data_IF_692256178368
#
_entry.id   IF_692256178368
#
_cell.length_a   1.000
_cell.length_b   1.000
_cell.length_c   1.000
_cell.angle_alpha   90.00
_cell.angle_beta   90.00
_cell.angle_gamma   90.00
#
_symmetry.space_group_name_H-M   'P 1'
#
loop_
_entity.id
_entity.type
_entity.pdbx_description
1 polymer ?
#
# COMPACT_ATOMS: atom_id res chain seq x y z
N UNK A 1 14.45 -45.44 -25.07
CA UNK A 1 13.07 -45.95 -25.27
C UNK A 1 12.30 -44.34 -24.04
N UNK A 2 12.75 -43.18 -24.72
CA UNK A 2 12.26 -41.97 -23.77
C UNK A 2 10.63 -42.22 -23.75
N UNK A 3 10.03 -42.41 -22.77
CA UNK A 3 8.35 -42.35 -22.68
C UNK A 3 7.98 -41.13 -22.68
N UNK A 4 7.89 -39.99 -24.23
CA UNK A 4 7.22 -39.17 -24.08
C UNK A 4 5.89 -39.35 -23.66
N UNK A 5 5.76 -39.30 -21.95
CA UNK A 5 4.46 -39.10 -21.09
C UNK A 5 3.62 -38.10 -21.75
N UNK A 6 2.51 -38.10 -22.57
CA UNK A 6 1.70 -37.09 -23.30
C UNK A 6 1.42 -36.40 -21.84
N UNK A 7 1.68 -35.60 -21.47
CA UNK A 7 0.72 -34.62 -20.91
C UNK A 7 -0.30 -34.47 -20.87
N UNK A 8 -1.14 -35.28 -19.45
CA UNK A 8 -2.60 -35.54 -18.94
C UNK A 8 -2.88 -35.10 -17.98
N UNK A 9 -3.11 -33.22 -17.79
CA UNK A 9 -3.33 -32.41 -17.01
C UNK A 9 -4.59 -32.91 -16.41
N UNK A 10 -5.23 -33.35 -16.86
CA UNK A 10 -7.14 -33.45 -16.27
C UNK A 10 -7.06 -34.72 -15.69
N UNK A 11 -6.23 -35.85 -16.25
CA UNK A 11 -6.23 -37.64 -15.49
C UNK A 11 -5.08 -37.28 -14.37
N UNK A 12 -4.45 -36.20 -14.08
CA UNK A 12 -3.49 -36.06 -13.11
C UNK A 12 -4.25 -35.13 -12.03
N UNK A 13 -4.70 -34.49 -11.77
CA UNK A 13 -6.02 -33.50 -11.24
C UNK A 13 -6.77 -34.38 -10.70
N UNK A 14 -7.36 -35.49 -11.56
CA UNK A 14 -8.31 -36.09 -10.82
C UNK A 14 -8.16 -37.59 -10.03
N UNK A 15 -6.65 -37.51 -10.17
CA UNK A 15 -6.07 -38.61 -9.22
C UNK A 15 -5.68 -38.01 -8.10
N UNK A 16 -5.03 -36.54 -7.99
CA UNK A 16 -4.77 -35.56 -6.97
C UNK A 16 -5.72 -35.26 -6.19
N UNK A 17 -6.98 -34.83 -6.80
CA UNK A 17 -8.60 -34.62 -5.94
C UNK A 17 -8.81 -35.90 -4.87
N UNK A 18 -8.37 -37.20 -5.56
CA UNK A 18 -8.86 -38.42 -5.13
C UNK A 18 -8.07 -38.92 -3.65
N UNK A 19 -6.69 -38.37 -3.84
CA UNK A 19 -5.72 -38.61 -2.56
C UNK A 19 -5.92 -37.07 -1.81
N UNK A 20 -6.39 -35.81 -2.35
CA UNK A 20 -6.71 -35.01 -1.42
C UNK A 20 -7.99 -35.33 -0.05
N UNK A 21 -8.97 -36.07 -0.90
CA UNK A 21 -9.97 -36.08 -0.58
C UNK A 21 -10.14 -37.34 0.27
N UNK A 22 -8.75 -38.30 0.23
CA UNK A 22 -8.13 -39.37 1.15
C UNK A 22 -7.56 -38.39 2.72
N UNK A 23 -6.71 -37.66 1.96
CA UNK A 23 -5.93 -37.28 2.74
C UNK A 23 -7.11 -36.29 4.13
N UNK A 24 -7.87 -35.47 3.71
CA UNK A 24 -8.72 -34.69 4.61
C UNK A 24 -9.69 -35.66 5.33
N UNK A 25 -10.19 -36.29 4.99
CA UNK A 25 -11.06 -37.80 5.83
C UNK A 25 -10.09 -38.33 6.56
N UNK A 26 -9.28 -38.77 6.55
CA UNK A 26 -8.28 -39.26 7.50
C UNK A 26 -7.41 -38.54 8.46
N UNK A 27 -7.30 -36.93 8.21
CA UNK A 27 -6.84 -36.16 8.69
C UNK A 27 -7.81 -35.87 10.29
N UNK A 28 -9.01 -35.80 10.30
CA UNK A 28 -9.43 -36.45 11.34
C UNK A 28 -9.43 -37.30 12.75
N UNK A 29 -8.82 -38.15 11.76
CA UNK A 29 -8.30 -39.40 12.83
C UNK A 29 -6.21 -39.37 13.27
N UNK A 30 -5.76 -38.87 12.34
CA UNK A 30 -3.86 -38.99 12.99
C UNK A 30 -3.68 -37.87 11.19
N UNK A 31 -2.33 -37.52 11.72
CA UNK A 31 -1.47 -36.29 11.16
C UNK A 31 -0.72 -37.18 10.07
N UNK A 32 -0.48 -38.36 10.62
CA UNK A 32 0.49 -39.35 10.04
C UNK A 32 0.73 -39.50 8.35
N UNK A 33 -0.42 -39.81 7.76
CA UNK A 33 -0.69 -39.40 6.18
C UNK A 33 -0.51 -38.12 5.78
N UNK A 34 -0.73 -36.46 5.99
CA UNK A 34 -0.25 -36.04 5.72
C UNK A 34 1.21 -35.40 5.79
N UNK A 35 1.83 -36.06 6.73
CA UNK A 35 3.25 -36.01 7.35
C UNK A 35 3.96 -37.13 5.98
N UNK A 36 3.54 -38.05 5.97
CA UNK A 36 4.00 -38.96 4.57
C UNK A 36 3.89 -38.10 3.31
N UNK A 37 2.67 -37.78 3.01
CA UNK A 37 2.65 -36.87 2.05
C UNK A 37 3.53 -35.75 1.85
N UNK A 38 3.82 -35.52 3.16
CA UNK A 38 4.86 -33.98 2.39
C UNK A 38 6.35 -34.65 2.68
N UNK A 39 7.06 -35.49 3.29
CA UNK A 39 7.39 -36.38 3.17
C UNK A 39 8.10 -36.79 1.77
N UNK A 40 6.78 -37.17 0.93
CA UNK A 40 7.27 -37.80 -0.35
C UNK A 40 6.98 -36.54 -1.10
N UNK A 41 7.36 -35.18 -0.58
CA UNK A 41 7.49 -34.23 -1.39
C UNK A 41 6.24 -33.72 -2.37
N UNK A 42 4.97 -34.37 -1.95
CA UNK A 42 3.30 -34.00 -2.69
C UNK A 42 3.03 -32.47 -2.70
N UNK A 43 3.70 -31.66 -1.76
CA UNK A 43 3.37 -30.05 -1.75
C UNK A 43 4.34 -29.32 -2.61
N UNK A 44 5.49 -29.78 -3.17
CA UNK A 44 6.70 -29.59 -4.46
C UNK A 44 6.12 -29.94 -5.34
N UNK A 45 5.19 -30.99 -5.72
CA UNK A 45 4.49 -31.85 -7.07
C UNK A 45 3.73 -30.81 -7.28
N UNK A 46 2.90 -30.06 -5.98
CA UNK A 46 1.75 -29.04 -6.79
C UNK A 46 2.51 -27.60 -6.94
N UNK A 47 3.36 -27.71 -6.59
CA UNK A 47 3.92 -26.31 -7.07
C UNK A 47 4.58 -26.46 -8.36
N UNK A 48 4.93 -27.54 -8.73
CA UNK A 48 5.92 -28.29 -10.18
C UNK A 48 4.67 -28.24 -11.14
N UNK A 49 3.37 -29.03 -10.36
CA UNK A 49 2.42 -28.96 -11.66
C UNK A 49 1.64 -27.55 -12.04
N UNK A 50 1.24 -26.59 -11.22
CA UNK A 50 0.96 -25.80 -11.25
C UNK A 50 1.90 -24.72 -12.48
N UNK A 51 2.86 -24.80 -12.14
CA UNK A 51 3.72 -24.30 -12.87
C UNK A 51 4.25 -24.28 -14.48
N UNK A 52 3.97 -25.89 -14.50
CA UNK A 52 4.08 -26.70 -15.59
C UNK A 52 2.89 -26.47 -16.26
N UNK A 53 1.49 -26.28 -15.71
CA UNK A 53 0.28 -25.86 -16.35
C UNK A 53 0.10 -24.36 -16.69
N UNK A 54 0.61 -23.54 -16.35
CA UNK A 54 1.43 -22.23 -16.56
C UNK A 54 2.22 -22.12 -17.61
N UNK A 55 3.32 -22.99 -17.76
CA UNK A 55 3.88 -23.15 -18.93
C UNK A 55 3.11 -23.42 -20.61
N UNK A 56 2.42 -24.34 -20.21
CA UNK A 56 1.94 -24.89 -21.15
C UNK A 56 0.53 -23.83 -22.17
N UNK A 57 -0.30 -23.04 -20.76
CA UNK A 57 -1.36 -22.30 -20.88
C UNK A 57 -0.39 -21.02 -21.87
N UNK A 58 0.98 -20.76 -21.74
CA UNK A 58 1.46 -19.37 -22.61
C UNK A 58 1.86 -20.04 -24.07
N UNK A 59 1.58 -21.42 -24.49
CA UNK A 59 1.92 -21.98 -25.45
C UNK A 59 0.86 -23.18 -26.32
N UNK A 60 -0.87 -22.90 -26.20
CA UNK A 60 -1.78 -23.61 -26.57
C UNK A 60 -2.73 -22.33 -26.94
N UNK A 61 -3.22 -23.27 -28.07
CA UNK A 61 -4.72 -22.51 -28.67
C UNK A 61 -5.68 -22.26 -27.58
N UNK A 62 -6.67 -21.62 -28.14
CA UNK A 62 -7.86 -20.93 -27.29
C UNK A 62 -8.61 -22.09 -26.61
N UNK A 63 -8.75 -23.34 -27.36
CA UNK A 63 -9.45 -24.41 -26.75
C UNK A 63 -9.16 -25.30 -26.06
N UNK A 64 -7.76 -25.41 -25.83
CA UNK A 64 -7.13 -26.26 -25.28
C UNK A 64 -7.05 -25.22 -23.73
N UNK A 65 -6.66 -23.68 -24.13
CA UNK A 65 -6.77 -22.78 -22.53
C UNK A 65 -7.82 -23.16 -21.82
N UNK A 66 -9.28 -23.14 -22.23
CA UNK A 66 -10.32 -23.50 -21.64
C UNK A 66 -9.85 -24.79 -20.65
N UNK A 67 -9.47 -25.82 -21.07
CA UNK A 67 -8.53 -27.06 -20.16
C UNK A 67 -8.04 -26.82 -19.45
N UNK A 68 -7.36 -26.02 -19.68
CA UNK A 68 -6.02 -25.91 -18.96
C UNK A 68 -6.31 -24.80 -17.54
N UNK A 69 -7.23 -23.72 -17.79
CA UNK A 69 -8.10 -23.00 -17.01
C UNK A 69 -8.44 -24.01 -15.92
N UNK A 70 -9.16 -24.61 -16.72
CA UNK A 70 -10.35 -25.98 -15.69
C UNK A 70 -9.21 -26.46 -14.53
N UNK A 71 -8.23 -26.97 -15.12
CA UNK A 71 -7.23 -27.74 -14.43
C UNK A 71 -6.58 -26.84 -13.56
N UNK A 72 -6.25 -25.66 -13.54
CA UNK A 72 -5.75 -24.44 -12.52
C UNK A 72 -7.14 -24.34 -11.28
N UNK A 73 -7.99 -24.30 -11.80
CA UNK A 73 -9.35 -23.94 -10.92
C UNK A 73 -9.64 -24.87 -10.26
N UNK A 74 -9.36 -26.42 -10.56
CA UNK A 74 -9.65 -27.83 -9.61
C UNK A 74 -8.82 -28.02 -9.31
N UNK A 75 -7.50 -27.60 -9.29
CA UNK A 75 -6.00 -27.95 -8.19
C UNK A 75 -5.96 -27.07 -7.62
N UNK A 76 -6.17 -25.58 -7.83
CA UNK A 76 -6.38 -24.60 -6.56
C UNK A 76 -7.44 -24.87 -5.38
N UNK A 77 -8.31 -24.70 -6.33
CA UNK A 77 -9.54 -24.93 -5.26
C UNK A 77 -9.53 -26.44 -3.80
N UNK A 78 -8.52 -27.69 -4.24
CA UNK A 78 -7.98 -28.58 -3.75
C UNK A 78 -7.16 -28.03 -2.86
N UNK A 79 -6.43 -27.34 -3.40
CA UNK A 79 -4.88 -26.78 -2.53
C UNK A 79 -5.86 -25.85 -1.44
N UNK A 80 -6.82 -24.91 -1.42
CA UNK A 80 -7.46 -24.22 -0.74
C UNK A 80 -8.11 -25.71 0.51
N UNK A 81 -8.99 -26.57 -0.30
CA UNK A 81 -9.06 -27.56 0.70
C UNK A 81 -8.16 -28.22 2.06
N UNK A 82 -7.15 -28.66 1.16
CA UNK A 82 -5.93 -28.79 1.40
C UNK A 82 -5.48 -28.20 3.08
N UNK A 83 -5.55 -26.75 2.59
CA UNK A 83 -5.03 -25.99 4.34
C UNK A 83 -6.01 -25.90 4.94
N UNK A 84 -7.36 -26.47 5.12
CA UNK A 84 -8.09 -26.56 6.17
C UNK A 84 -7.98 -28.16 6.60
N UNK A 85 -7.23 -29.21 5.99
CA UNK A 85 -6.79 -30.22 6.47
C UNK A 85 -6.09 -30.48 7.23
N UNK A 86 -6.19 -30.95 8.33
CA UNK A 86 -4.89 -30.75 9.47
C UNK A 86 -5.45 -31.96 10.37
N UNK A 87 -4.98 -32.54 11.50
CA UNK A 87 -5.15 -33.62 12.51
C UNK A 87 -5.22 -32.38 14.12
N UNK A 88 -7.04 -31.97 14.77
CA UNK A 88 -7.02 -30.97 15.48
C UNK A 88 -6.08 -31.02 16.50
N UNK A 89 -5.65 -29.85 16.73
CA UNK A 89 -5.98 -29.23 18.02
C UNK A 89 -5.21 -27.92 18.16
N UNK A 90 -5.94 -27.04 17.17
CA UNK A 90 -5.86 -25.12 17.11
C UNK A 90 -6.07 -24.52 18.52
N UNK A 91 -6.07 -25.56 19.73
CA UNK A 91 -6.08 -24.76 21.04
C UNK A 91 -4.53 -24.49 21.09
N UNK A 92 -3.64 -24.90 20.42
CA UNK A 92 -2.73 -24.46 20.67
C UNK A 92 -1.84 -23.14 20.52
N UNK A 93 -2.46 -22.56 19.13
CA UNK A 93 -1.81 -21.06 18.32
C UNK A 93 -2.31 -20.13 19.07
N UNK A 94 -3.43 -20.20 19.51
CA UNK A 94 -3.98 -19.08 20.17
C UNK A 94 -4.12 -19.16 21.99
N UNK A 95 -4.18 -20.60 22.18
CA UNK A 95 -3.73 -20.96 24.20
C UNK A 95 -2.02 -21.05 24.22
N UNK A 96 -2.02 -19.30 24.02
CA UNK A 96 -0.17 -19.19 24.73
C UNK A 96 -0.20 -19.65 26.39
N UNK A 97 0.44 -20.48 26.69
CA UNK A 97 -0.01 -20.70 28.31
C UNK A 97 0.35 -19.46 29.60
N UNK A 98 1.02 -18.35 28.95
CA UNK A 98 1.18 -17.34 29.49
C UNK A 98 0.57 -16.37 29.49
N UNK A 99 -0.61 -15.79 30.16
CA UNK A 99 -1.28 -14.62 30.52
C UNK A 99 -0.72 -12.96 30.16
N UNK A 100 0.75 -13.32 30.40
CA UNK A 100 1.25 -11.95 29.77
C UNK A 100 1.34 -11.82 28.34
N UNK A 101 1.37 -12.54 27.55
CA UNK A 101 1.89 -12.30 26.13
C UNK A 101 0.86 -11.69 25.57
N UNK A 102 -0.91 -12.76 25.62
CA UNK A 102 -1.34 -12.40 25.19
C UNK A 102 -2.23 -10.91 25.15
N UNK A 103 -1.51 -9.79 26.55
CA UNK A 103 -1.79 -8.36 26.71
C UNK A 103 -0.48 -8.00 25.79
N UNK A 104 0.39 -8.62 25.01
CA UNK A 104 0.92 -8.18 24.32
C UNK A 104 1.00 -8.16 22.72
N UNK A 105 -0.41 -9.29 22.74
CA UNK A 105 -0.57 -9.48 21.25
C UNK A 105 -1.30 -8.56 21.41
N UNK A 106 -2.74 -8.48 22.13
CA UNK A 106 -3.48 -8.03 22.23
C UNK A 106 -3.97 -6.08 22.34
N UNK A 107 -2.80 -5.59 23.05
CA UNK A 107 -2.11 -4.22 23.07
C UNK A 107 -1.25 -4.23 21.83
N UNK A 108 -0.90 -4.88 21.07
CA UNK A 108 -0.55 -4.72 19.93
C UNK A 108 -1.26 -4.76 18.15
N UNK A 109 -2.39 -5.19 18.29
CA UNK A 109 -3.64 -4.91 17.71
C UNK A 109 -4.39 -3.21 17.51
N UNK A 110 -4.36 -2.94 18.86
CA UNK A 110 -5.05 -2.08 18.85
C UNK A 110 -5.22 -0.39 17.88
N UNK A 111 -6.65 -0.73 16.84
CA UNK A 111 -7.50 0.81 16.40
C UNK A 111 -8.79 0.00 17.39
N UNK A 112 -9.37 0.28 18.54
CA UNK A 112 -10.42 0.00 19.12
C UNK A 112 -11.67 -0.99 18.94
N UNK A 113 -11.86 -1.65 20.39
CA UNK A 113 -12.86 -2.44 20.76
C UNK A 113 -12.59 -4.23 20.31
N UNK A 114 -11.32 -4.62 20.87
CA UNK A 114 -10.95 -6.03 20.82
C UNK A 114 -12.34 -7.17 20.13
N UNK A 115 -11.86 -7.56 19.02
CA UNK A 115 -12.93 -9.07 19.01
C UNK A 115 -11.25 -10.09 18.90
N UNK A 116 -11.15 -10.60 19.87
CA UNK A 116 -9.82 -11.47 19.71
C UNK A 116 -10.56 -12.48 18.87
N UNK A 117 -10.00 -12.81 18.07
CA UNK A 117 -9.93 -14.01 16.28
C UNK A 117 -10.65 -15.54 16.84
N UNK A 118 -11.80 -15.30 17.19
CA UNK A 118 -12.33 -17.07 18.16
C UNK A 118 -12.31 -18.17 17.23
N UNK A 119 -11.61 -19.16 17.37
CA UNK A 119 -11.18 -20.51 16.24
C UNK A 119 -13.14 -20.51 16.09
N UNK A 120 -13.33 -20.62 14.91
CA UNK A 120 -14.57 -21.17 14.45
C UNK A 120 -14.70 -22.74 14.67
N UNK A 121 -15.23 -23.08 15.07
CA UNK A 121 -15.84 -24.58 15.47
C UNK A 121 -16.28 -25.14 13.84
N UNK A 122 -16.76 -24.43 12.95
CA UNK A 122 -16.91 -25.12 12.03
C UNK A 122 -15.75 -25.98 10.85
N UNK A 123 -14.45 -25.79 11.31
CA UNK A 123 -13.30 -26.63 10.49
C UNK A 123 -12.97 -25.67 9.64
N UNK A 124 -12.74 -24.41 9.56
CA UNK A 124 -12.77 -23.40 8.14
C UNK A 124 -11.70 -23.18 8.65
N UNK A 125 -10.52 -22.98 9.74
CA UNK A 125 -9.35 -22.58 10.23
C UNK A 125 -8.68 -23.25 9.44
N UNK A 126 -7.33 -22.65 8.85
CA UNK A 126 -6.45 -23.63 8.57
C UNK A 126 -5.50 -24.42 9.11
N UNK A 127 -5.18 -25.61 9.11
CA UNK A 127 -4.40 -26.74 9.86
C UNK A 127 -3.68 -26.93 8.68
N UNK A 128 -2.93 -26.38 7.46
CA UNK A 128 -1.78 -26.98 7.19
C UNK A 128 -1.43 -26.07 6.11
N UNK A 129 0.23 -25.36 6.95
CA UNK A 129 0.54 -24.65 6.45
C UNK A 129 1.41 -24.42 5.19
N UNK A 130 1.95 -25.93 4.65
CA UNK A 130 2.22 -26.52 3.64
C UNK A 130 1.48 -26.24 2.15
N UNK A 131 -0.01 -26.73 2.55
CA UNK A 131 -0.62 -26.63 1.40
C UNK A 131 -0.90 -24.87 0.72
N UNK A 132 -0.72 -24.36 1.89
CA UNK A 132 -0.89 -22.54 1.82
C UNK A 132 0.44 -21.89 1.08
N UNK A 133 1.29 -22.67 1.61
CA UNK A 133 2.91 -22.35 1.20
C UNK A 133 2.99 -22.70 -0.17
N UNK A 134 2.27 -23.75 -0.96
CA UNK A 134 1.92 -23.94 -2.56
C UNK A 134 1.68 -22.89 -3.03
N UNK A 135 0.49 -22.45 -2.97
CA UNK A 135 0.00 -20.71 -3.09
C UNK A 135 1.01 -19.66 -3.19
N UNK A 136 1.78 -19.30 -1.86
CA UNK A 136 2.48 -18.04 -2.00
C UNK A 136 4.15 -18.84 -3.00
N UNK A 137 4.75 -19.68 -3.15
CA UNK A 137 5.64 -20.29 -3.79
C UNK A 137 5.09 -20.00 -5.27
N UNK A 138 3.89 -20.48 -5.45
CA UNK A 138 3.95 -20.61 -7.22
C UNK A 138 3.16 -19.05 -7.72
N UNK A 139 2.63 -18.07 -7.06
CA UNK A 139 2.92 -17.13 -7.02
C UNK A 139 3.95 -16.22 -7.02
N UNK A 140 5.05 -16.32 -6.34
CA UNK A 140 6.43 -15.91 -6.45
C UNK A 140 7.27 -16.38 -8.01
N UNK A 141 6.56 -17.42 -8.43
CA UNK A 141 7.56 -17.81 -9.79
C UNK A 141 6.77 -17.50 -10.57
N UNK A 142 5.43 -17.91 -11.00
CA UNK A 142 4.54 -17.45 -11.96
C UNK A 142 4.55 -15.85 -12.00
N UNK A 143 4.65 -15.77 -13.46
CA UNK A 143 4.60 -13.98 -13.91
C UNK A 143 3.02 -14.12 -14.81
N UNK A 144 2.48 -15.19 -15.14
CA UNK A 144 1.11 -15.16 -15.33
C UNK A 144 -0.30 -14.33 -14.91
N UNK A 145 -0.70 -13.47 -15.36
CA UNK A 145 -1.94 -12.83 -15.00
C UNK A 145 -3.35 -13.37 -14.53
N UNK A 146 -3.24 -14.63 -15.09
CA UNK A 146 -4.67 -15.56 -14.72
C UNK A 146 -4.52 -16.69 -13.49
N UNK A 147 -3.03 -17.05 -13.46
CA UNK A 147 -3.06 -17.47 -12.27
C UNK A 147 -2.72 -16.88 -11.16
N UNK A 148 -1.97 -15.85 -11.19
CA UNK A 148 -1.88 -15.04 -10.00
C UNK A 148 -2.94 -14.71 -9.58
N UNK A 149 -3.57 -14.10 -10.39
CA UNK A 149 -5.13 -13.60 -9.64
C UNK A 149 -6.15 -14.70 -9.15
N UNK A 150 -6.02 -16.07 -9.60
CA UNK A 150 -6.71 -17.04 -8.77
C UNK A 150 -5.60 -17.42 -7.52
N UNK A 151 -4.71 -17.33 -7.50
CA UNK A 151 -4.00 -17.37 -6.17
C UNK A 151 -4.67 -16.31 -5.36
N UNK A 152 -4.21 -15.20 -5.29
CA UNK A 152 -4.73 -13.85 -5.02
C UNK A 152 -6.43 -14.23 -4.50
N UNK A 153 -7.23 -14.40 -5.51
CA UNK A 153 -8.35 -15.09 -4.85
C UNK A 153 -8.46 -16.25 -3.94
N UNK A 154 -7.91 -17.37 -3.81
CA UNK A 154 -8.26 -18.23 -3.24
C UNK A 154 -6.85 -17.77 -1.72
N UNK A 155 -6.54 -17.07 -1.80
CA UNK A 155 -5.87 -16.52 -0.25
C UNK A 155 -7.09 -15.54 0.53
N UNK A 156 -7.81 -14.78 -0.38
CA UNK A 156 -9.10 -13.75 -0.23
C UNK A 156 -9.68 -15.04 0.27
N UNK A 157 -10.39 -15.98 -0.06
CA UNK A 157 -10.86 -16.97 0.30
C UNK A 157 -10.79 -17.25 1.49
N UNK A 158 -9.08 -17.91 1.46
CA UNK A 158 -8.92 -18.40 2.70
C UNK A 158 -9.04 -17.59 3.87
N UNK A 159 -8.91 -16.57 3.61
CA UNK A 159 -8.64 -15.52 4.86
C UNK A 159 -10.30 -15.30 4.87
N UNK A 160 -11.31 -15.13 4.62
CA UNK A 160 -12.70 -15.18 4.90
C UNK A 160 -13.19 -16.20 5.53
N UNK A 161 -12.91 -17.59 5.47
CA UNK A 161 -13.48 -18.86 5.94
C UNK A 161 -13.08 -18.87 7.49
N UNK A 162 -12.55 -18.01 8.08
CA UNK A 162 -12.48 -17.65 9.44
C UNK A 162 -11.32 -16.79 9.98
N UNK A 163 -11.84 -15.45 10.66
CA UNK A 163 -11.09 -14.73 11.24
C UNK A 163 -9.94 -14.94 11.53
N UNK A 164 -9.29 -16.03 12.02
CA UNK A 164 -8.27 -16.82 12.83
C UNK A 164 -7.02 -16.89 11.74
N UNK A 165 -7.64 -17.08 10.42
CA UNK A 165 -6.71 -17.56 9.64
C UNK A 165 -5.64 -16.49 9.17
N UNK A 166 -6.01 -15.24 9.22
CA UNK A 166 -5.12 -14.27 8.46
C UNK A 166 -3.86 -14.49 9.68
N UNK A 167 -4.31 -14.48 11.35
CA UNK A 167 -2.96 -14.36 12.10
C UNK A 167 -2.49 -16.11 12.19
N UNK A 168 -3.17 -17.36 12.33
CA UNK A 168 -2.63 -18.38 12.02
C UNK A 168 -1.54 -18.75 10.92
N UNK A 169 -1.48 -17.63 9.52
CA UNK A 169 -1.02 -17.71 8.63
C UNK A 169 0.18 -16.42 8.75
N UNK A 170 0.29 -15.64 10.31
CA UNK A 170 1.26 -14.20 10.12
C UNK A 170 2.57 -14.97 9.77
N UNK A 171 3.37 -16.39 10.27
CA UNK A 171 4.33 -16.63 10.45
C UNK A 171 4.85 -17.03 9.31
N UNK A 172 4.10 -17.13 8.15
CA UNK A 172 4.48 -17.52 6.57
C UNK A 172 4.86 -15.53 5.75
N UNK A 173 4.80 -14.66 6.72
CA UNK A 173 4.94 -13.16 5.96
C UNK A 173 3.82 -13.11 4.56
N UNK A 174 3.31 -13.96 3.72
CA UNK A 174 3.13 -13.86 2.82
C UNK A 174 2.50 -12.71 1.79
N UNK A 175 2.57 -11.85 2.71
CA UNK A 175 2.20 -10.76 1.56
C UNK A 175 3.20 -9.64 1.89
N UNK A 176 4.39 -9.69 2.53
CA UNK A 176 5.38 -8.92 3.23
C UNK A 176 6.45 -9.93 1.57
N UNK A 177 6.15 -10.93 1.82
CA UNK A 177 7.01 -11.55 0.85
C UNK A 177 6.54 -11.33 -0.81
N UNK A 178 5.58 -11.20 -0.59
CA UNK A 178 4.78 -10.71 -2.31
C UNK A 178 5.02 -8.70 -2.21
N UNK A 179 5.08 -8.26 -0.97
CA UNK A 179 5.39 -7.10 -1.41
C UNK A 179 7.04 -6.60 -2.32
N UNK A 180 7.78 -7.77 -1.98
CA UNK A 180 8.95 -7.32 -2.47
C UNK A 180 9.68 -7.57 -3.74
N UNK A 181 8.44 -8.50 -4.37
CA UNK A 181 8.11 -9.14 -5.76
C UNK A 181 7.12 -8.22 -6.36
N UNK A 182 6.35 -7.47 -6.08
CA UNK A 182 5.08 -7.01 -6.30
C UNK A 182 5.17 -5.89 -7.87
N UNK A 183 6.49 -5.39 -7.97
CA UNK A 183 7.18 -4.34 -9.06
C UNK A 183 6.90 -5.38 -10.46
N UNK A 184 7.31 -6.40 -9.99
CA UNK A 184 7.53 -7.81 -10.91
C UNK A 184 6.24 -8.26 -11.60
N UNK A 185 5.51 -8.27 -11.35
CA UNK A 185 3.85 -8.18 -11.78
C UNK A 185 3.05 -7.30 -12.71
N UNK A 186 2.54 -8.40 -13.29
CA UNK A 186 1.15 -7.30 -14.51
C UNK A 186 0.64 -6.41 -13.30
N UNK A 187 0.04 -5.15 -13.68
CA UNK A 187 -0.46 -4.26 -13.22
C UNK A 187 -1.69 -4.54 -12.90
N UNK A 188 -2.43 -5.38 -13.23
CA UNK A 188 -3.94 -6.40 -12.47
C UNK A 188 -3.58 -6.69 -11.41
N UNK A 189 -2.07 -7.47 -11.39
CA UNK A 189 -2.08 -8.39 -10.21
C UNK A 189 -1.46 -7.49 -8.97
N UNK A 190 -0.91 -6.23 -9.49
CA UNK A 190 -0.11 -5.41 -8.48
C UNK A 190 -1.59 -4.59 -7.86
N UNK A 191 -2.56 -4.28 -8.61
CA UNK A 191 -3.92 -3.55 -8.19
C UNK A 191 -4.67 -4.94 -6.93
N UNK A 192 -4.87 -6.04 -7.41
CA UNK A 192 -5.05 -7.30 -6.81
C UNK A 192 -4.58 -7.55 -5.86
N UNK A 193 -3.30 -7.48 -5.34
CA UNK A 193 -2.29 -7.32 -4.02
C UNK A 193 -2.74 -6.05 -3.37
N UNK A 194 -3.23 -4.87 -3.76
CA UNK A 194 -3.17 -3.75 -2.74
C UNK A 194 -4.41 -3.88 -2.14
N UNK A 195 -5.92 -4.63 -2.96
CA UNK A 195 -7.18 -4.80 -2.67
C UNK A 195 -6.99 -6.17 -1.60
N UNK A 196 -5.88 -6.79 -1.94
CA UNK A 196 -6.02 -7.81 -0.63
C UNK A 196 -5.56 -7.11 0.68
N UNK A 197 -4.42 -6.25 0.37
CA UNK A 197 -3.77 -5.78 1.68
C UNK A 197 -5.15 -4.31 2.92
N UNK A 198 -6.02 -3.80 1.17
CA UNK A 198 -7.11 -3.17 2.54
C UNK A 198 -8.51 -4.07 2.37
N UNK A 199 -8.50 -5.34 1.75
CA UNK A 199 -9.75 -6.17 2.30
C UNK A 199 -9.53 -6.63 3.88
N UNK A 200 -7.89 -6.80 4.38
CA UNK A 200 -7.73 -7.43 6.00
C UNK A 200 -7.85 -5.76 6.25
N UNK A 201 -7.81 -4.66 6.22
CA UNK A 201 -7.94 -3.59 6.99
C UNK A 201 -9.45 -3.28 7.31
N UNK A 202 -10.21 -3.48 5.93
CA UNK A 202 -11.51 -2.91 5.53
C UNK A 202 -12.53 -3.97 6.30
N UNK A 203 -12.35 -4.96 5.73
CA UNK A 203 -13.41 -5.97 6.09
C UNK A 203 -13.20 -7.22 6.80
N UNK A 204 -11.59 -7.61 7.10
CA UNK A 204 -11.36 -8.20 8.40
C UNK A 204 -11.46 -7.13 9.51
N UNK A 205 -11.49 -5.88 9.62
CA UNK A 205 -11.23 -4.75 10.57
C UNK A 205 -9.78 -5.00 11.15
N UNK A 206 -8.79 -5.42 11.10
CA UNK A 206 -6.96 -5.51 11.52
C UNK A 206 -6.68 -4.82 10.67
N UNK A 207 -5.60 -4.43 11.91
CA UNK A 207 -4.37 -3.48 11.17
C UNK A 207 -3.19 -4.37 10.97
N UNK A 208 -2.90 -4.36 9.34
CA UNK A 208 -1.92 -5.29 9.07
C UNK A 208 -0.40 -4.30 8.62
N UNK A 209 0.14 -4.53 10.43
CA UNK A 209 1.38 -3.33 10.96
C UNK A 209 2.46 -4.25 9.90
N UNK A 210 2.57 -5.31 9.73
CA UNK A 210 4.01 -5.79 8.98
C UNK A 210 3.74 -5.74 7.36
N UNK A 211 2.68 -5.63 6.72
CA UNK A 211 2.50 -5.36 5.24
C UNK A 211 2.57 -3.80 5.34
N UNK A 212 1.80 -2.90 6.10
CA UNK A 212 1.89 -1.56 5.79
C UNK A 212 4.00 -1.08 6.33
N UNK A 213 4.73 -1.80 6.85
CA UNK A 213 6.33 -1.63 6.65
C UNK A 213 6.48 -2.19 5.22
N UNK A 214 5.93 -3.20 4.96
CA UNK A 214 6.43 -3.68 3.24
C UNK A 214 5.97 -2.40 2.51
N UNK A 215 5.13 -2.39 2.50
CA UNK A 215 4.01 -0.76 1.54
C UNK A 215 5.39 0.36 1.95
N UNK A 216 5.78 0.49 3.15
CA UNK A 216 6.54 1.44 3.24
C UNK A 216 7.89 1.33 2.19
N UNK A 217 8.71 0.17 2.35
CA UNK A 217 9.69 -0.31 1.42
C UNK A 217 9.63 -0.32 0.30
N UNK A 218 8.61 -0.61 -0.33
CA UNK A 218 7.82 -0.17 -1.86
C UNK A 218 8.31 1.34 -2.18
N UNK A 219 7.49 2.03 -1.60
CA UNK A 219 8.13 3.56 -1.59
C UNK A 219 9.29 4.01 -1.42
N UNK A 220 9.92 3.50 -0.34
CA UNK A 220 11.02 4.25 -0.26
C UNK A 220 12.41 3.45 -1.30
N UNK A 221 11.71 2.44 -1.83
CA UNK A 221 13.03 1.84 -2.90
C UNK A 221 12.47 2.07 -4.15
N UNK A 222 11.00 2.63 -4.18
CA UNK A 222 10.56 3.35 -6.27
C UNK A 222 11.00 2.58 -7.36
N UNK A 223 11.18 1.38 -7.16
CA UNK A 223 11.87 0.81 -8.76
C UNK A 223 10.96 0.83 -9.37
N UNK A 224 9.34 0.81 -9.45
CA UNK A 224 8.55 1.16 -10.26
C UNK A 224 8.03 2.07 -10.02
N UNK A 225 7.89 3.44 -10.47
CA UNK A 225 6.83 4.47 -10.48
C UNK A 225 5.78 3.89 -10.44
N UNK A 226 4.80 3.63 -11.30
CA UNK A 226 3.58 2.78 -11.37
C UNK A 226 2.84 2.41 -10.05
N UNK A 227 4.42 1.51 -9.57
CA UNK A 227 3.90 0.37 -8.53
C UNK A 227 3.77 1.44 -7.14
N UNK A 228 4.86 2.27 -7.11
CA UNK A 228 4.66 3.45 -6.10
C UNK A 228 3.02 4.37 -6.21
N UNK A 229 2.82 4.51 -7.24
CA UNK A 229 1.32 5.17 -7.46
C UNK A 229 0.55 4.41 -6.71
N UNK A 230 0.22 3.17 -7.00
CA UNK A 230 -1.00 2.26 -6.68
C UNK A 230 -0.52 2.07 -4.97
N UNK A 231 0.74 1.93 -4.82
CA UNK A 231 0.78 1.67 -3.04
C UNK A 231 0.35 2.72 -2.69
N UNK A 232 0.76 4.13 -3.31
CA UNK A 232 0.39 5.39 -1.99
C UNK A 232 -0.77 5.39 -1.95
N UNK A 233 -1.10 5.38 -3.85
CA UNK A 233 -3.33 4.83 -3.60
C UNK A 233 -4.31 4.19 -2.84
N UNK A 234 -3.56 2.69 -2.20
CA UNK A 234 -3.93 2.13 -1.18
C UNK A 234 -3.86 2.79 0.03
N UNK A 235 -2.61 3.31 0.28
CA UNK A 235 -2.42 4.17 1.79
C UNK A 235 -3.34 5.23 1.68
N UNK A 236 -3.32 6.33 0.60
CA UNK A 236 -4.22 7.65 1.18
C UNK A 236 -6.06 6.79 1.16
N UNK A 237 -6.23 5.70 0.48
CA UNK A 237 -7.63 5.22 0.87
C UNK A 237 -8.03 4.44 2.30
N UNK A 238 -6.92 3.76 2.83
CA UNK A 238 -6.79 3.57 4.29
C UNK A 238 -7.14 4.60 5.19
N UNK A 239 -6.21 5.80 5.00
CA UNK A 239 -6.45 6.85 5.80
C UNK A 239 -8.33 7.55 5.63
N UNK A 240 -8.54 7.70 4.56
CA UNK A 240 -9.84 8.14 3.86
C UNK A 240 -11.09 7.25 4.80
N UNK A 241 -10.90 6.05 5.33
CA UNK A 241 -12.14 4.99 5.77
C UNK A 241 -11.48 5.06 6.98
N UNK A 242 -10.41 5.24 7.59
CA UNK A 242 -10.10 5.56 9.33
C UNK A 242 -8.94 6.32 9.93
N UNK A 243 -9.56 7.05 10.38
CA UNK A 243 -8.63 8.25 11.26
C UNK A 243 -7.34 7.83 12.07
N UNK A 244 -8.02 6.25 12.74
CA UNK A 244 -6.84 5.78 13.24
C UNK A 244 -5.45 4.96 12.75
N UNK A 245 -5.38 4.82 11.23
CA UNK A 245 -4.38 4.98 10.80
C UNK A 245 -3.76 6.02 10.57
N UNK A 246 -3.71 6.86 11.22
CA UNK A 246 -3.13 8.24 11.36
C UNK A 246 -2.10 7.85 12.26
N UNK A 247 -2.52 7.58 13.79
CA UNK A 247 -1.56 6.71 14.31
C UNK A 247 -0.84 5.49 13.88
N UNK A 248 -0.89 4.80 13.54
CA UNK A 248 -0.57 3.67 12.89
C UNK A 248 0.43 4.23 11.61
N UNK A 249 0.43 4.76 10.87
CA UNK A 249 0.88 5.08 9.92
C UNK A 249 2.38 6.10 10.24
N UNK A 250 1.90 6.55 12.04
CA UNK A 250 3.10 7.43 12.08
C UNK A 250 4.39 6.16 13.07
N UNK A 251 3.86 5.02 13.82
CA UNK A 251 4.03 4.05 14.45
C UNK A 251 5.10 3.22 13.77
N UNK A 252 4.69 2.88 12.34
CA UNK A 252 5.25 2.50 11.37
C UNK A 252 6.11 3.38 10.80
N UNK A 253 6.37 4.32 10.62
CA UNK A 253 7.28 5.27 10.03
C UNK A 253 6.56 5.22 8.36
N UNK A 254 5.62 5.17 7.90
CA UNK A 254 5.06 5.66 7.07
C UNK A 254 4.96 7.18 6.51
N UNK A 255 4.93 8.40 7.69
CA UNK A 255 4.97 9.73 7.41
C UNK A 255 6.30 10.26 7.00
N UNK A 256 7.17 9.33 7.67
CA UNK A 256 8.91 9.69 7.40
C UNK A 256 8.86 9.43 5.66
N UNK A 257 8.41 8.24 5.47
CA UNK A 257 8.46 7.58 4.02
C UNK A 257 8.07 8.93 2.89
N UNK A 258 6.65 9.40 3.14
CA UNK A 258 5.62 10.49 2.51
C UNK A 258 6.62 11.64 2.48
N UNK A 259 7.48 11.99 3.30
CA UNK A 259 8.43 13.50 3.29
C UNK A 259 9.41 12.84 2.52
N UNK A 260 10.10 11.43 2.13
CA UNK A 260 10.78 11.14 1.37
C UNK A 260 10.23 11.27 -0.13
N UNK A 261 8.54 10.61 -0.43
CA UNK A 261 8.83 10.95 -1.64
C UNK A 261 8.29 12.58 -1.73
N UNK A 262 7.52 13.05 -0.97
CA UNK A 262 7.45 14.46 -1.31
C UNK A 262 9.25 15.02 -1.55
N UNK A 263 10.00 14.76 -1.34
CA UNK A 263 10.96 15.59 -1.51
C UNK A 263 11.85 15.07 -2.79
N UNK A 264 11.13 13.78 -3.05
CA UNK A 264 11.66 13.22 -4.50
C UNK A 264 10.77 14.20 -5.53
N UNK A 265 9.44 14.35 -5.21
CA UNK A 265 8.61 15.07 -6.13
C UNK A 265 8.88 16.36 -6.40
N UNK A 266 9.61 17.18 -5.33
CA UNK A 266 10.20 18.20 -5.61
C UNK A 266 11.45 18.18 -6.84
N UNK A 267 12.20 17.54 -6.45
CA UNK A 267 13.43 17.23 -7.25
C UNK A 267 12.64 16.76 -8.85
N UNK A 268 11.99 16.37 -8.74
CA UNK A 268 11.11 16.47 -10.03
C UNK A 268 10.57 17.83 -11.05
N UNK A 269 9.97 18.50 -9.88
CA UNK A 269 9.35 19.99 -10.24
C UNK A 269 10.68 20.80 -10.59
N UNK A 270 12.00 20.70 -9.98
CA UNK A 270 12.79 21.30 -10.40
C UNK A 270 13.41 21.24 -11.61
N UNK A 271 13.74 20.04 -12.05
CA UNK A 271 14.22 19.46 -12.87
C UNK A 271 13.09 19.76 -14.10
N UNK A 272 11.67 19.99 -14.36
CA UNK A 272 10.80 20.57 -15.09
C UNK A 272 10.98 21.47 -15.37
N UNK A 273 11.31 22.78 -14.03
CA UNK A 273 10.98 24.10 -14.33
C UNK A 273 12.91 24.36 -14.76
N UNK A 274 13.75 23.84 -14.69
CA UNK A 274 14.82 24.22 -15.66
C UNK A 274 14.94 23.93 -16.86
N UNK A 275 14.08 22.46 -17.18
CA UNK A 275 14.00 21.87 -18.74
C UNK A 275 13.12 23.37 -19.14
N UNK A 276 12.09 23.67 -18.85
CA UNK A 276 11.07 24.79 -19.25
C UNK A 276 12.10 26.39 -19.50
N UNK A 277 12.69 26.17 -18.92
CA UNK A 277 13.20 27.75 -18.79
C UNK A 277 14.80 27.24 -19.63
N UNK A 278 15.01 26.17 -20.19
CA UNK A 278 16.21 25.96 -21.10
C UNK A 278 15.68 25.43 -22.34
N UNK A 279 14.18 25.42 -22.74
CA UNK A 279 13.73 25.27 -23.96
C UNK A 279 13.64 26.72 -24.57
N UNK A 280 13.41 27.91 -24.00
CA UNK A 280 13.05 28.86 -24.30
C UNK A 280 14.55 29.30 -25.52
N UNK A 281 15.34 28.06 -25.63
CA UNK A 281 16.37 28.27 -27.18
C UNK A 281 16.20 26.61 -27.49
N UNK A 282 15.60 25.97 -28.51
CA UNK A 282 16.03 24.81 -29.50
C UNK A 282 14.82 23.69 -29.32
N UNK A 283 14.62 23.28 -30.45
CA UNK A 283 13.36 21.96 -30.21
C UNK A 283 13.60 20.78 -29.93
N UNK A 284 12.54 20.14 -29.60
CA UNK A 284 11.88 19.22 -28.68
C UNK A 284 13.24 17.86 -28.82
N UNK A 285 13.55 17.62 -27.45
CA UNK A 285 13.00 15.87 -27.38
C UNK A 285 12.34 15.83 -26.23
N UNK A 286 11.45 14.68 -26.86
CA UNK A 286 9.79 14.35 -26.02
C UNK A 286 10.52 13.50 -24.38
N UNK A 287 10.19 14.52 -23.76
CA UNK A 287 9.72 13.66 -22.54
C UNK A 287 8.53 12.93 -22.48
N UNK A 288 8.93 12.03 -22.00
CA UNK A 288 7.58 10.71 -22.37
C UNK A 288 6.35 11.39 -21.37
N UNK A 289 5.20 11.62 -22.32
CA UNK A 289 3.89 11.86 -21.19
C UNK A 289 3.53 10.95 -20.31
N UNK A 290 3.73 9.82 -20.25
CA UNK A 290 3.40 8.14 -19.41
C UNK A 290 4.07 9.01 -18.56
N UNK A 291 5.61 9.12 -18.26
CA UNK A 291 6.51 9.34 -16.73
C UNK A 291 6.01 10.85 -16.01
N UNK A 292 6.03 11.56 -16.83
CA UNK A 292 5.32 13.23 -16.04
C UNK A 292 3.83 13.00 -15.06
N UNK A 293 3.00 12.32 -15.64
CA UNK A 293 1.77 12.29 -15.66
C UNK A 293 1.82 10.84 -13.52
N UNK A 294 2.54 10.03 -14.32
CA UNK A 294 2.88 9.28 -13.00
C UNK A 294 3.68 9.88 -12.24
N UNK A 295 4.74 10.86 -11.96
CA UNK A 295 5.31 11.26 -11.28
C UNK A 295 4.39 12.28 -10.51
N UNK A 296 3.60 12.95 -11.46
CA UNK A 296 2.48 14.06 -10.88
C UNK A 296 1.64 13.25 -10.00
N UNK A 297 1.03 12.46 -10.38
CA UNK A 297 0.04 11.57 -9.53
C UNK A 297 0.56 10.61 -8.27
N UNK A 298 1.79 10.67 -8.25
CA UNK A 298 2.63 10.09 -7.33
C UNK A 298 2.70 11.18 -6.12
N UNK A 299 3.21 12.61 -6.73
CA UNK A 299 3.18 13.88 -5.93
C UNK A 299 2.26 14.54 -5.08
N UNK A 300 0.97 13.94 -5.97
CA UNK A 300 -0.61 14.65 -5.53
C UNK A 300 -1.18 13.73 -4.13
N UNK A 301 -1.02 12.49 -4.76
CA UNK A 301 -1.15 11.35 -3.56
C UNK A 301 -0.15 11.54 -2.18
N UNK A 302 0.94 11.40 -2.18
CA UNK A 302 1.72 12.21 -1.12
C UNK A 302 1.33 13.17 -0.14
N UNK A 303 0.86 13.94 -1.24
CA UNK A 303 0.76 15.67 -0.46
C UNK A 303 -0.67 15.27 0.51
N UNK A 304 -1.97 15.06 -0.64
CA UNK A 304 -3.48 14.30 0.18
C UNK A 304 -3.06 13.18 1.28
N UNK A 305 -2.42 12.79 1.29
CA UNK A 305 -1.81 11.80 2.83
C UNK A 305 -0.84 12.48 3.53
N UNK A 306 0.04 12.96 3.35
CA UNK A 306 0.71 14.22 4.11
C UNK A 306 -0.45 14.91 5.03
N UNK A 307 -1.38 15.56 4.46
CA UNK A 307 -2.23 16.27 4.70
C UNK A 307 -3.35 15.96 5.34
N UNK A 308 -3.57 14.72 5.64
CA UNK A 308 -4.41 13.62 5.91
C UNK A 308 -3.62 13.57 7.53
N UNK A 309 -2.86 13.01 7.53
CA UNK A 309 -1.95 12.48 8.86
C UNK A 309 -1.34 13.65 9.51
N UNK A 310 -1.39 15.21 8.95
CA UNK A 310 -0.96 15.97 10.00
C UNK A 310 -2.49 17.15 10.19
N UNK A 311 -3.34 16.74 9.54
CA UNK A 311 -4.85 17.12 10.14
C UNK A 311 -4.73 16.67 11.97
N UNK A 312 -4.67 18.18 12.57
CA UNK A 312 -5.30 18.30 13.90
C UNK A 312 -4.00 17.24 14.67
N UNK A 313 -2.99 16.95 14.31
CA UNK A 313 -1.85 15.90 14.90
C UNK A 313 -0.69 16.48 15.01
N UNK A 314 -0.53 17.37 16.23
CA UNK A 314 0.57 18.13 16.99
C UNK A 314 1.81 17.16 16.84
N UNK A 315 1.80 16.31 16.66
CA UNK A 315 2.73 15.02 16.92
C UNK A 315 3.57 14.89 15.07
N UNK A 316 2.56 14.80 15.00
CA UNK A 316 2.69 14.52 13.34
C UNK A 316 3.41 15.48 12.64
N UNK A 317 2.54 16.43 12.96
CA UNK A 317 3.39 17.77 12.77
C UNK A 317 4.84 18.17 13.26
N UNK A 318 5.47 17.85 14.60
CA UNK A 318 7.05 17.90 14.67
C UNK A 318 7.53 17.09 14.13
N UNK A 319 7.13 15.93 14.03
CA UNK A 319 7.98 15.00 13.11
C UNK A 319 8.40 14.97 11.92
N UNK A 320 7.28 15.47 10.85
CA UNK A 320 7.25 16.19 9.75
C UNK A 320 8.07 17.53 10.02
N UNK A 321 8.32 18.05 10.41
CA UNK A 321 9.08 19.35 10.50
C UNK A 321 10.74 18.99 10.99
N UNK A 322 10.31 18.15 11.72
CA UNK A 322 12.14 17.35 12.19
C UNK A 322 12.62 16.49 10.92
N UNK A 323 11.80 16.17 10.14
CA UNK A 323 12.38 15.59 8.71
C UNK A 323 12.21 16.61 7.21
N UNK A 324 12.23 17.64 8.19
CA UNK A 324 12.29 18.99 6.96
C UNK A 324 11.52 19.13 5.85
N UNK A 325 10.26 18.42 6.40
CA UNK A 325 9.13 18.65 5.58
C UNK A 325 8.74 19.73 5.23
N UNK A 326 8.65 20.85 6.54
CA UNK A 326 7.60 21.99 5.84
C UNK A 326 8.72 23.07 5.52
N UNK A 327 10.38 22.71 5.62
CA UNK A 327 11.38 23.78 4.49
C UNK A 327 11.33 22.93 2.34
N UNK A 328 10.71 21.76 2.57
CA UNK A 328 10.61 20.86 1.28
C UNK A 328 9.32 21.71 0.97
N UNK A 329 7.98 22.29 1.53
CA UNK A 329 7.59 22.42 1.46
C UNK A 329 7.27 24.29 0.67
N UNK A 330 7.89 24.54 1.29
CA UNK A 330 8.25 26.41 1.27
C UNK A 330 8.76 26.61 -0.45
N UNK A 331 9.74 25.38 -0.27
CA UNK A 331 10.54 26.00 -1.53
C UNK A 331 9.91 25.37 -3.06
N UNK A 332 8.68 23.36 -2.84
CA UNK A 332 8.04 23.27 -4.03
C UNK A 332 6.61 24.96 -4.37
N UNK A 333 6.81 25.41 -3.32
CA UNK A 333 6.01 26.74 -3.40
C UNK A 333 6.41 27.66 -4.70
N UNK A 334 7.75 27.54 -5.07
CA UNK A 334 7.86 28.21 -5.68
C UNK A 334 7.98 28.20 -7.38
N UNK A 335 7.85 26.83 -7.47
CA UNK A 335 7.42 26.16 -8.56
C UNK A 335 6.00 26.15 -8.88
N UNK A 336 5.30 27.10 -8.36
CA UNK A 336 3.58 27.43 -8.29
C UNK A 336 2.81 26.58 -8.49
N UNK A 337 3.33 25.12 -7.72
CA UNK A 337 2.49 24.35 -6.67
C UNK A 337 1.69 24.95 -5.74
N UNK A 338 0.40 25.42 -5.84
CA UNK A 338 -0.46 25.86 -4.50
C UNK A 338 -1.44 24.95 -4.26
N UNK A 339 -1.46 23.31 -4.27
CA UNK A 339 -2.29 22.71 -4.31
C UNK A 339 -2.99 22.59 -3.37
N UNK A 340 -4.28 22.63 -3.28
CA UNK A 340 -5.31 22.50 -2.10
C UNK A 340 -4.39 21.74 -1.13
N UNK A 341 -4.22 20.66 -1.62
CA UNK A 341 -3.60 19.91 -0.39
C UNK A 341 -2.24 20.19 0.01
N UNK A 342 -1.21 20.91 -0.49
CA UNK A 342 -0.17 21.78 0.42
C UNK A 342 -0.79 22.78 0.93
N UNK A 343 -2.03 23.46 0.51
CA UNK A 343 -2.24 24.44 1.74
C UNK A 343 -2.63 23.81 2.84
N UNK A 344 -3.72 22.60 3.08
CA UNK A 344 -3.89 22.28 4.09
C UNK A 344 -2.86 21.71 4.99
N UNK A 345 -1.62 21.14 4.00
CA UNK A 345 -0.47 20.79 5.28
C UNK A 345 0.25 22.64 6.05
N UNK A 346 0.45 23.52 5.07
CA UNK A 346 0.32 24.67 5.42
C UNK A 346 0.03 25.49 7.05
N UNK A 347 -1.40 25.54 6.52
CA UNK A 347 -2.43 25.38 7.48
C UNK A 347 -2.13 24.74 9.05
N UNK A 348 -1.92 23.20 9.14
CA UNK A 348 -0.75 22.70 10.30
C UNK A 348 -0.11 22.84 10.85
N UNK A 349 1.17 23.44 9.57
CA UNK A 349 2.21 24.27 10.28
C UNK A 349 1.61 25.22 10.74
N UNK A 350 1.47 26.52 10.18
CA UNK A 350 0.64 27.51 10.97
C UNK A 350 -0.25 27.07 12.28
N UNK A 351 -0.78 26.58 12.62
CA UNK A 351 -1.49 26.16 13.58
C UNK A 351 -0.79 25.55 14.91
N UNK A 352 0.37 25.08 14.16
CA UNK A 352 1.36 24.00 15.36
C UNK A 352 2.11 25.13 16.33
N UNK A 353 2.85 24.11 17.29
CA UNK A 353 3.86 25.22 17.60
C UNK A 353 5.10 25.67 16.78
N UNK A 354 5.44 26.75 16.90
CA UNK A 354 6.64 27.55 16.15
C UNK A 354 6.20 27.45 14.77
N UNK A 355 4.64 28.02 14.52
CA UNK A 355 3.90 28.28 13.61
C UNK A 355 4.07 29.78 12.73
N UNK A 356 4.87 30.76 13.36
CA UNK A 356 5.43 32.11 13.82
C UNK A 356 6.63 32.24 12.37
N UNK A 357 7.03 31.04 12.35
CA UNK A 357 8.34 30.63 10.98
C UNK A 357 7.64 30.64 10.17
N UNK A 358 6.60 29.32 9.77
CA UNK A 358 6.20 28.74 8.86
C UNK A 358 5.35 30.26 7.91
N UNK A 359 4.72 30.91 8.92
CA UNK A 359 3.69 32.04 8.99
C UNK A 359 4.36 33.14 8.12
N UNK A 360 5.41 33.38 8.47
CA UNK A 360 6.43 33.94 7.72
C UNK A 360 6.79 34.03 6.20
N UNK A 361 7.55 32.31 6.46
CA UNK A 361 8.00 31.86 5.30
C UNK A 361 6.33 31.72 4.50
N UNK A 362 5.21 31.60 4.41
CA UNK A 362 4.07 31.79 3.59
C UNK A 362 4.10 32.79 2.55
N UNK A 363 3.75 34.26 4.17
CA UNK A 363 4.00 35.26 3.79
C UNK A 363 4.99 36.51 2.70
N UNK A 364 6.28 35.86 2.71
CA UNK A 364 7.63 35.90 1.49
C UNK A 364 7.36 35.33 0.64
N UNK A 365 6.58 33.90 0.62
CA UNK A 365 6.66 33.13 -0.92
C UNK A 365 5.71 33.55 -1.72
N UNK A 366 4.36 34.42 -1.05
CA UNK A 366 3.37 35.36 -1.79
C UNK A 366 4.17 36.20 -2.76
N UNK A 367 5.23 36.73 -1.91
CA UNK A 367 5.76 38.16 -2.51
C UNK A 367 6.80 38.18 -3.24
N UNK A 368 7.51 37.19 -3.34
CA UNK A 368 8.69 36.90 -4.02
C UNK A 368 8.59 36.49 -5.55
N UNK A 369 6.89 36.69 -5.96
CA UNK A 369 6.56 35.87 -7.20
C UNK A 369 6.68 37.79 -8.06
N UNK A 370 6.65 38.66 -7.93
CA UNK A 370 6.65 40.01 -8.08
C UNK A 370 6.26 39.72 -9.69
N UNK A 371 7.35 39.45 -10.30
CA UNK A 371 7.85 39.53 -11.84
C UNK A 371 8.05 38.08 -13.07
N UNK A 372 7.36 37.15 -12.28
CA UNK A 372 8.28 35.81 -13.16
C UNK A 372 6.73 34.56 -13.74
N UNK A 373 5.41 35.19 -13.37
CA UNK A 373 4.55 34.25 -13.94
C UNK A 373 3.57 34.78 -14.20
N UNK A 374 2.32 34.12 -15.47
CA UNK A 374 1.48 34.49 -16.39
C UNK A 374 0.05 34.26 -15.11
N UNK A 375 0.23 33.40 -14.15
CA UNK A 375 -1.03 32.97 -13.29
C UNK A 375 -0.63 33.51 -11.58
N UNK A 376 0.35 34.39 -11.83
CA UNK A 376 0.56 34.87 -10.33
C UNK A 376 -0.03 35.54 -9.56
N UNK A 377 -1.79 36.09 -10.57
CA UNK A 377 -2.06 36.85 -9.82
C UNK A 377 -3.61 36.20 -8.97
N UNK A 378 -4.12 34.84 -9.90
CA UNK A 378 -5.20 34.08 -9.43
C UNK A 378 -4.43 32.99 -8.21
N UNK A 379 -3.14 33.04 -8.22
CA UNK A 379 -2.24 32.15 -7.21
C UNK A 379 -1.88 33.09 -6.16
N UNK A 380 -1.86 34.18 -6.04
CA UNK A 380 -1.95 35.49 -4.92
C UNK A 380 -3.33 34.93 -4.32
N UNK A 381 -4.47 35.11 -5.56
CA UNK A 381 -5.53 35.54 -4.15
C UNK A 381 -6.43 34.24 -3.83
N UNK A 382 -5.98 32.98 -4.51
CA UNK A 382 -6.13 31.70 -3.60
C UNK A 382 -5.37 31.66 -2.18
N UNK A 383 -3.44 32.15 -2.44
CA UNK A 383 -3.22 32.22 -0.99
C UNK A 383 -3.80 33.36 0.12
N UNK A 384 -4.46 34.39 0.10
CA UNK A 384 -4.57 35.69 0.48
C UNK A 384 -5.97 34.77 1.24
N UNK A 385 -6.80 34.23 0.18
CA UNK A 385 -8.07 33.65 0.65
C UNK A 385 -7.73 32.47 1.76
N UNK A 386 -7.15 31.93 1.30
CA UNK A 386 -6.21 30.81 2.42
C UNK A 386 -5.87 31.26 4.09
N UNK A 387 -5.15 32.65 4.06
CA UNK A 387 -4.48 33.46 4.90
C UNK A 387 -6.10 33.86 5.65
N UNK A 388 -6.89 34.28 4.96
CA UNK A 388 -8.32 34.17 5.48
C UNK A 388 -8.66 33.16 6.26
N UNK A 389 -8.80 32.53 5.81
CA UNK A 389 -9.08 31.36 6.40
C UNK A 389 -8.23 30.42 8.17
N UNK A 390 -7.04 31.13 7.61
CA UNK A 390 -6.37 30.25 8.94
C UNK A 390 -5.84 31.81 9.89
N UNK A 391 -6.62 33.25 9.65
CA UNK A 391 -6.75 34.04 10.78
C UNK A 391 -8.11 33.90 11.28
N UNK A 392 -9.32 33.32 10.42
CA UNK A 392 -10.27 33.57 11.14
C UNK A 392 -10.77 32.30 11.81
N UNK A 393 -9.68 31.24 11.78
CA UNK A 393 -10.07 29.70 12.85
C UNK A 393 -9.05 30.31 13.99
N UNK A 394 -7.92 30.72 14.24
CA UNK A 394 -7.42 29.94 15.13
C UNK A 394 -6.79 31.62 15.82
N UNK A 395 -6.85 32.02 16.96
CA UNK A 395 -6.32 33.47 17.59
C UNK A 395 -5.16 33.03 17.79
N UNK A 396 -4.35 32.22 17.69
CA UNK A 396 -2.89 32.45 17.24
C UNK A 396 -2.29 32.30 15.97
N UNK A 397 -2.85 32.23 15.14
CA UNK A 397 -2.74 32.54 14.06
C UNK A 397 -2.52 34.10 13.73
N UNK A 398 -3.48 34.37 14.39
CA UNK A 398 -3.52 35.77 14.24
C UNK A 398 -2.73 36.72 15.16
N UNK A 399 -2.19 35.97 16.21
CA UNK A 399 -1.20 36.33 16.75
C UNK A 399 0.46 36.44 16.13
N UNK A 400 0.59 35.27 15.69
CA UNK A 400 1.51 35.20 15.07
C UNK A 400 1.80 36.35 13.48
N UNK A 401 0.55 36.39 13.01
CA UNK A 401 0.32 37.29 11.62
C UNK A 401 0.76 38.70 12.45
N UNK A 402 0.51 38.39 13.57
CA UNK A 402 0.51 40.29 13.70
C UNK A 402 2.51 40.41 13.93
N UNK A 403 2.63 39.48 14.95
CA UNK A 403 4.46 39.43 15.59
C UNK A 403 5.37 39.62 14.17
N UNK A 404 4.87 38.67 12.77
CA UNK A 404 5.86 39.12 12.15
C UNK A 404 5.76 39.86 11.07
N UNK A 405 4.58 41.20 11.68
CA UNK A 405 4.49 41.84 10.52
C UNK A 405 3.80 41.79 9.11
N UNK A 406 2.56 41.03 9.72
CA UNK A 406 2.26 40.35 8.47
C UNK A 406 1.11 41.53 7.19
N UNK A 407 0.69 42.62 8.11
CA UNK A 407 -0.19 43.75 7.14
C UNK A 407 0.98 44.30 6.03
N UNK A 408 1.80 44.37 6.70
CA UNK A 408 3.27 45.14 5.22
C UNK A 408 3.44 43.87 4.27
N UNK A 409 3.39 42.75 4.44
CA UNK A 409 3.10 41.71 3.51
C UNK A 409 1.95 41.69 2.48
N UNK A 410 1.01 41.69 3.56
CA UNK A 410 -0.38 41.92 2.48
C UNK A 410 -0.84 43.45 1.42
N UNK A 411 -0.47 44.15 2.27
CA UNK A 411 -0.41 45.66 1.68
C UNK A 411 0.68 45.42 -0.09
N UNK A 412 1.79 45.26 0.14
CA UNK A 412 2.77 44.97 -0.55
C UNK A 412 2.17 43.82 -2.25
N UNK A 413 0.83 42.91 -1.25
CA UNK A 413 0.47 42.13 -2.19
C UNK A 413 -0.63 42.87 -2.93
N UNK A 414 -1.30 44.02 -2.31
CA UNK A 414 -2.81 44.68 -3.16
C UNK A 414 -1.69 45.45 -3.50
N UNK A 415 -0.95 46.09 -3.22
CA UNK A 415 -0.50 47.34 -4.47
C UNK A 415 0.32 46.90 -5.43
N UNK A 416 1.02 45.55 -5.91
CA UNK A 416 1.18 44.29 -6.72
C UNK A 416 0.31 44.17 -7.25
N UNK A 417 -1.22 43.90 -6.58
CA UNK A 417 -2.50 43.59 -7.45
C UNK A 417 -3.19 45.28 -8.18
N UNK A 418 -3.14 46.15 -7.69
CA UNK A 418 -3.85 47.13 -8.24
C UNK A 418 -3.31 48.19 -9.38
N UNK A 419 -1.73 47.83 -9.97
CA UNK A 419 -1.31 48.04 -11.51
C UNK A 419 -1.60 46.62 -12.58
N UNK A 420 -2.33 45.91 -12.08
CA UNK A 420 -2.88 45.36 -13.22
C UNK A 420 -4.32 45.19 -13.52
#
# INVERSE_FOLDING_TARGET
MRRSSVFKPLDTVEMLLSISAFLQKSSCLSQILLDDFKLSQGYQFLIEFLLKVDQELEKSDVEENNELENVLRKTISMIVSLCTTGFSQTHALLAYPDQKQKHVLIAKCQLQEIRVPHISAKGTCVRNLNAFQVLQTVFLRSSNALLCCRILEAIVEIYRMDNANYFVLESLNTLCVFAEKIHQKPEMIQSSFFDLVEFIAIQLNFVPRKELIALSVILKSNYVLETSVRCTRSLVHLLRINNGFVDVYREVGILEVFVTCMKRYKEYLCIQMDAMVSEMGVNHEKVTPSTSNASDSLGRLVLEGLGMLLCGSSTNTAIFKNCGGNKCIYEMMKYDHYSPEMLKIVKELISSVGGEDDMLNLLKNMNLKADRAQNSTSIRMNVLQFLIECLRESHRSRAFFRKVGGFVYVVNVLESLKGR
#
